data_IF_373876021161
#
_entry.id   IF_373876021161
#
_cell.length_a   1.000
_cell.length_b   1.000
_cell.length_c   1.000
_cell.angle_alpha   90.00
_cell.angle_beta   90.00
_cell.angle_gamma   90.00
#
_symmetry.space_group_name_H-M   'P 1'
#
loop_
_entity.id
_entity.type
_entity.pdbx_description
1 polymer ?
#
# COMPACT_ATOMS: atom_id res chain seq x y z
N UNK A 1 -8.20 -9.21 -6.52
CA UNK A 1 -7.48 -8.60 -5.93
C UNK A 1 -6.45 -7.59 -7.24
N UNK A 2 -5.75 -7.95 -8.47
CA UNK A 2 -5.40 -7.55 -9.39
C UNK A 2 -6.36 -6.76 -10.50
N UNK A 3 -7.67 -7.27 -10.59
CA UNK A 3 -8.68 -5.94 -11.13
C UNK A 3 -8.55 -4.83 -10.31
N UNK A 4 -8.65 -4.79 -9.00
CA UNK A 4 -8.91 -3.98 -8.03
C UNK A 4 -7.64 -2.37 -8.23
N UNK A 5 -6.38 -3.32 -8.40
CA UNK A 5 -5.35 -2.53 -8.34
C UNK A 5 -5.19 -2.25 -9.71
N UNK A 6 -5.81 -2.64 -10.57
CA UNK A 6 -5.88 -2.18 -12.25
C UNK A 6 -6.60 -0.82 -12.76
N UNK A 7 -8.10 -0.69 -11.72
CA UNK A 7 -8.70 0.17 -11.49
C UNK A 7 -8.27 1.88 -10.69
N UNK A 8 -7.30 1.14 -9.73
CA UNK A 8 -6.66 1.84 -9.55
C UNK A 8 -5.34 2.85 -9.76
N UNK A 9 -4.95 1.85 -10.55
CA UNK A 9 -3.49 2.21 -10.95
C UNK A 9 -4.58 2.98 -12.79
N UNK A 10 -5.57 3.21 -12.95
CA UNK A 10 -6.12 3.44 -14.42
C UNK A 10 -6.75 5.15 -13.96
N UNK A 11 -7.29 5.07 -12.62
CA UNK A 11 -7.55 6.44 -12.24
C UNK A 11 -6.71 7.26 -12.35
N UNK A 12 -5.05 6.38 -11.08
CA UNK A 12 -4.07 7.35 -11.40
C UNK A 12 -3.26 7.74 -12.18
N UNK A 13 -3.13 6.63 -13.34
CA UNK A 13 -2.47 7.34 -14.65
C UNK A 13 -3.60 8.22 -15.61
N UNK A 14 -4.37 8.66 -15.51
CA UNK A 14 -4.97 9.49 -16.24
C UNK A 14 -5.27 11.13 -15.80
N UNK A 15 -4.53 10.82 -14.72
CA UNK A 15 -4.39 12.21 -13.53
C UNK A 15 -2.94 12.89 -12.70
N UNK A 16 -1.94 11.57 -12.76
CA UNK A 16 -0.46 11.80 -12.72
C UNK A 16 0.17 11.38 -13.19
N UNK A 17 1.60 11.45 -13.51
CA UNK A 17 2.58 10.50 -13.88
C UNK A 17 3.19 9.89 -12.93
N UNK A 18 3.78 8.51 -13.73
CA UNK A 18 4.15 7.69 -13.04
C UNK A 18 5.41 7.94 -12.40
N UNK A 19 5.56 8.86 -10.90
CA UNK A 19 6.99 9.44 -10.49
C UNK A 19 6.23 9.54 -9.02
N UNK A 20 7.25 8.81 -8.27
CA UNK A 20 7.15 8.84 -6.72
C UNK A 20 7.37 10.20 -6.22
N UNK A 21 6.24 10.85 -5.43
CA UNK A 21 6.66 11.95 -4.39
C UNK A 21 6.12 11.41 -3.03
N UNK A 22 7.15 11.29 -2.48
CA UNK A 22 7.46 11.20 -0.86
C UNK A 22 6.55 11.58 -0.06
N UNK A 23 6.82 13.01 -0.08
CA UNK A 23 6.10 14.23 0.40
C UNK A 23 4.58 13.95 0.06
N UNK A 24 4.21 14.53 -1.13
CA UNK A 24 2.82 14.07 -1.06
C UNK A 24 2.08 12.35 -0.75
N UNK A 25 2.56 11.47 -1.18
CA UNK A 25 2.41 10.87 -0.30
C UNK A 25 1.93 10.45 1.15
N UNK A 26 3.38 11.30 1.55
CA UNK A 26 2.99 11.21 3.02
C UNK A 26 1.57 12.19 3.48
N UNK A 27 1.82 13.30 3.03
CA UNK A 27 1.02 14.22 3.05
C UNK A 27 -1.23 13.29 3.22
N UNK A 28 -1.16 12.19 1.34
CA UNK A 28 -2.24 11.73 1.34
C UNK A 28 -2.33 10.68 2.81
N UNK A 29 -1.62 9.89 3.24
CA UNK A 29 -1.75 9.04 3.82
C UNK A 29 -1.87 9.21 5.44
N UNK A 30 -1.33 10.84 5.60
CA UNK A 30 -1.62 11.62 6.92
C UNK A 30 -2.83 11.94 6.89
N UNK A 31 -3.52 12.12 5.72
CA UNK A 31 -5.23 12.61 6.01
C UNK A 31 -6.27 11.76 6.40
N UNK A 32 -5.78 10.15 5.31
CA UNK A 32 -6.47 9.68 5.80
C UNK A 32 -6.37 8.76 7.48
N UNK A 33 -5.20 9.02 7.92
CA UNK A 33 -5.16 8.76 9.55
C UNK A 33 -5.41 9.72 10.31
N UNK A 34 -5.56 10.95 10.16
CA UNK A 34 -6.59 12.02 10.78
C UNK A 34 -7.86 11.54 10.71
N UNK A 35 -8.50 11.06 9.37
CA UNK A 35 -10.14 11.16 9.48
C UNK A 35 -10.20 9.60 10.43
N UNK A 36 -9.06 8.56 9.92
CA UNK A 36 -9.47 7.55 10.93
C UNK A 36 -10.01 7.71 12.70
N UNK A 37 -8.74 8.70 13.13
CA UNK A 37 -8.72 9.03 14.37
C UNK A 37 -10.03 9.53 14.68
N UNK A 38 -10.81 10.78 13.92
CA UNK A 38 -11.92 11.65 14.21
C UNK A 38 -12.84 10.89 13.86
N UNK A 39 -12.61 9.68 13.18
CA UNK A 39 -14.00 9.00 13.41
C UNK A 39 -14.92 8.31 14.32
N UNK A 40 -15.83 8.78 14.95
CA UNK A 40 -16.75 8.05 15.81
C UNK A 40 -17.59 6.80 15.29
N UNK A 41 -17.80 6.91 14.15
CA UNK A 41 -18.60 5.41 13.26
C UNK A 41 -18.25 4.48 13.21
N UNK A 42 -18.70 3.06 12.57
CA UNK A 42 -17.85 2.21 11.73
C UNK A 42 -17.85 2.54 10.53
N UNK A 43 -19.24 3.50 9.98
CA UNK A 43 -18.85 3.67 8.50
C UNK A 43 -18.10 4.80 8.29
N UNK A 44 -17.74 5.70 8.98
CA UNK A 44 -16.57 6.77 8.70
C UNK A 44 -15.33 6.05 8.93
N UNK A 45 -15.29 5.31 9.47
CA UNK A 45 -13.88 4.36 10.14
C UNK A 45 -13.57 3.46 8.64
N UNK A 46 -14.19 2.80 8.16
CA UNK A 46 -14.62 2.27 6.95
C UNK A 46 -14.22 2.93 5.80
N UNK A 47 -14.78 3.92 5.70
CA UNK A 47 -14.08 5.07 4.66
C UNK A 47 -13.25 4.96 4.98
N UNK A 48 -12.23 5.44 5.81
CA UNK A 48 -11.02 6.30 6.22
C UNK A 48 -9.86 5.00 5.75
N UNK A 49 -10.30 3.78 6.06
CA UNK A 49 -9.27 2.96 6.10
C UNK A 49 -9.40 2.30 4.18
N UNK A 50 -10.34 2.05 3.58
CA UNK A 50 -10.60 1.97 2.28
C UNK A 50 -9.94 3.05 1.50
N UNK A 51 -10.01 4.65 2.00
CA UNK A 51 -9.30 5.11 1.33
C UNK A 51 -7.78 5.11 1.66
N UNK A 52 -7.15 4.90 2.73
CA UNK A 52 -6.01 4.46 2.75
C UNK A 52 -5.42 3.41 2.06
N UNK A 53 -6.03 2.32 1.38
CA UNK A 53 -5.76 1.10 0.74
C UNK A 53 -5.75 1.69 -0.55
N UNK A 54 -6.34 3.02 -1.23
CA UNK A 54 -6.26 3.38 -2.29
C UNK A 54 -5.40 4.55 -2.30
N UNK A 55 -5.11 5.16 -1.61
CA UNK A 55 -3.46 5.86 -1.40
C UNK A 55 -2.81 4.51 -1.75
N UNK A 56 -2.73 4.03 -1.23
CA UNK A 56 -1.54 3.03 -0.80
C UNK A 56 -0.97 2.39 -2.23
N UNK A 57 -2.39 1.78 -2.67
CA UNK A 57 -1.97 1.34 -4.42
C UNK A 57 -1.73 2.33 -5.71
N UNK A 58 -1.91 3.76 -5.19
CA UNK A 58 -1.23 3.98 -6.50
C UNK A 58 -0.07 4.71 -6.45
N UNK A 59 0.47 4.75 -4.50
CA UNK A 59 1.58 5.05 -4.44
C UNK A 59 3.04 4.24 -5.20
N UNK A 60 2.31 3.14 -4.46
CA UNK A 60 2.76 1.72 -5.05
C UNK A 60 2.80 2.02 -6.74
N UNK A 61 2.30 2.21 -7.53
CA UNK A 61 2.25 2.21 -9.11
C UNK A 61 3.25 3.24 -9.32
N UNK A 62 2.95 4.43 -8.05
CA UNK A 62 3.97 5.54 -8.54
C UNK A 62 5.39 5.24 -8.48
N UNK A 63 5.44 4.10 -7.61
CA UNK A 63 7.16 3.41 -7.55
C UNK A 63 7.58 3.02 -8.47
N UNK A 64 6.91 2.64 -9.48
CA UNK A 64 7.18 2.31 -11.11
C UNK A 64 6.99 0.63 -10.87
N UNK A 65 5.85 -0.05 -10.33
CA UNK A 65 5.26 -1.47 -10.20
C UNK A 65 4.13 -1.27 -10.79
N UNK A 66 3.91 -2.49 -11.67
CA UNK A 66 2.70 -3.22 -12.69
C UNK A 66 1.80 -3.46 -11.27
N UNK A 67 0.51 -3.86 -12.05
CA UNK A 67 -0.61 -4.38 -11.09
C UNK A 67 -0.22 -5.92 -10.36
N UNK A 68 0.33 -6.63 -11.44
CA UNK A 68 1.09 -8.05 -10.91
C UNK A 68 1.94 -7.73 -9.72
N UNK A 69 2.82 -7.11 -10.37
CA UNK A 69 4.42 -6.82 -8.86
C UNK A 69 3.54 -6.15 -7.50
N UNK A 70 2.64 -5.36 -7.78
CA UNK A 70 1.91 -5.23 -6.48
C UNK A 70 1.18 -6.20 -5.88
N UNK A 71 0.67 -6.46 -6.51
CA UNK A 71 -0.15 -8.19 -5.76
C UNK A 71 0.74 -9.14 -5.47
N UNK A 72 2.11 -9.10 -6.23
CA UNK A 72 2.51 -10.33 -5.69
C UNK A 72 3.32 -10.01 -3.99
N UNK A 73 3.97 -7.95 -3.98
CA UNK A 73 4.32 -7.90 -2.59
C UNK A 73 3.23 -8.08 -1.80
N UNK A 74 1.93 -7.58 -2.05
CA UNK A 74 0.99 -8.04 -0.55
C UNK A 74 0.64 -9.24 -0.56
N UNK A 75 1.04 -10.69 -1.58
CA UNK A 75 1.17 -12.03 -1.30
C UNK A 75 2.24 -12.03 -0.31
N UNK A 76 3.51 -11.92 -0.79
CA UNK A 76 4.13 -12.37 0.44
C UNK A 76 4.32 -11.80 1.69
N UNK A 77 3.45 -10.33 2.18
CA UNK A 77 2.74 -10.50 3.15
C UNK A 77 1.97 -11.45 3.75
N UNK A 78 1.03 -11.64 2.92
CA UNK A 78 0.27 -12.77 3.63
C UNK A 78 0.05 -14.36 3.37
N UNK A 79 1.75 -14.58 2.89
CA UNK A 79 2.78 -16.17 3.27
C UNK A 79 3.49 -15.38 4.37
N UNK A 80 3.95 -14.42 4.83
CA UNK A 80 4.38 -13.64 5.86
C UNK A 80 3.79 -14.22 6.87
N UNK A 81 2.78 -13.51 7.22
CA UNK A 81 1.67 -13.78 8.30
C UNK A 81 1.11 -15.08 8.54
N UNK A 82 1.18 -15.68 7.71
CA UNK A 82 0.42 -17.71 7.72
C UNK A 82 1.50 -18.51 8.03
N UNK A 83 2.75 -17.81 8.46
CA UNK A 83 3.80 -18.97 9.20
C UNK A 83 4.31 -18.24 10.44
N UNK A 84 3.89 -16.57 10.93
CA UNK A 84 3.73 -16.35 12.25
C UNK A 84 3.14 -15.67 12.96
N UNK A 85 3.21 -16.41 14.50
CA UNK A 85 2.32 -15.98 15.56
C UNK A 85 1.66 -14.44 15.79
N UNK A 86 0.81 -14.09 16.17
CA UNK A 86 0.74 -13.02 16.84
C UNK A 86 1.39 -12.00 17.06
N UNK A 87 2.66 -12.85 18.17
CA UNK A 87 3.61 -11.75 18.83
C UNK A 87 4.94 -11.19 17.49
N UNK A 88 5.00 -12.01 16.16
CA UNK A 88 5.87 -10.94 15.89
C UNK A 88 5.51 -9.67 14.94
N UNK A 89 6.78 -8.89 14.90
CA UNK A 89 6.98 -7.45 14.87
C UNK A 89 6.78 -7.03 13.16
N UNK A 90 6.50 -5.64 13.32
CA UNK A 90 6.30 -4.85 11.73
C UNK A 90 7.49 -4.76 10.88
N UNK A 91 8.59 -5.68 12.07
CA UNK A 91 9.93 -5.08 10.94
C UNK A 91 10.37 -6.82 10.38
N UNK A 92 9.66 -7.43 11.02
CA UNK A 92 9.53 -9.13 10.43
C UNK A 92 8.79 -9.06 9.47
N UNK A 93 7.98 -8.40 8.69
CA UNK A 93 6.98 -8.43 7.79
C UNK A 93 7.62 -7.64 7.01
N UNK A 94 8.46 -6.80 6.77
CA UNK A 94 9.08 -5.50 5.88
C UNK A 94 10.15 -6.62 5.57
N UNK A 95 10.67 -7.37 6.15
CA UNK A 95 12.01 -8.05 5.90
C UNK A 95 11.56 -9.38 5.14
N UNK A 96 10.44 -9.71 5.12
CA UNK A 96 9.76 -10.86 4.40
C UNK A 96 9.52 -9.99 2.91
N UNK A 97 8.97 -9.46 3.10
CA UNK A 97 8.75 -8.54 1.95
C UNK A 97 10.26 -8.23 0.94
N UNK A 98 11.29 -7.36 1.47
CA UNK A 98 12.36 -6.86 1.14
C UNK A 98 12.87 -8.57 0.29
N UNK A 99 12.53 -9.48 1.11
CA UNK A 99 13.89 -11.07 0.59
C UNK A 99 12.70 -12.05 -0.59
N UNK A 100 11.18 -11.91 -0.31
CA UNK A 100 10.02 -12.52 -0.74
C UNK A 100 9.60 -12.15 -2.27
N UNK A 101 9.58 -10.86 -2.53
CA UNK A 101 8.99 -9.95 -3.54
C UNK A 101 9.79 -9.65 -4.68
N UNK A 102 11.26 -10.35 -4.30
CA UNK A 102 12.39 -9.92 -6.06
C UNK A 102 11.87 -8.17 -6.17
N UNK A 103 11.35 -7.42 -5.41
CA UNK A 103 11.26 -6.07 -5.15
C UNK A 103 11.70 -5.41 -4.55
N UNK A 104 12.53 -4.30 -5.22
CA UNK A 104 13.24 -3.25 -4.00
C UNK A 104 13.33 -1.93 -4.89
N UNK A 105 12.23 -0.96 -3.83
CA UNK A 105 12.16 0.30 -4.64
C UNK A 105 13.36 1.06 -4.63
N UNK A 106 14.08 1.75 -5.95
CA UNK A 106 14.95 2.72 -6.25
C UNK A 106 15.44 3.18 -5.29
N UNK A 107 15.02 3.95 -4.17
CA UNK A 107 15.32 4.53 -3.02
C UNK A 107 16.08 3.96 -2.19
N UNK A 108 15.76 2.66 -2.24
CA UNK A 108 15.79 1.92 -0.76
C UNK A 108 16.67 1.08 -1.17
N UNK A 109 17.39 0.61 -2.29
CA UNK A 109 18.82 0.39 -2.47
C UNK A 109 20.27 0.67 -2.20
#
# INVERSE_FOLDING_TARGET
MKEIIERVIHWNSERYDQEFDHKLTRNLLTEEVLEFEESTKDVDRLDALVDTIYVALGAMWKLGLSSTQIEAAILVVCDANDTKTASKTASHIKASIDKGAGFIAPETR
#
